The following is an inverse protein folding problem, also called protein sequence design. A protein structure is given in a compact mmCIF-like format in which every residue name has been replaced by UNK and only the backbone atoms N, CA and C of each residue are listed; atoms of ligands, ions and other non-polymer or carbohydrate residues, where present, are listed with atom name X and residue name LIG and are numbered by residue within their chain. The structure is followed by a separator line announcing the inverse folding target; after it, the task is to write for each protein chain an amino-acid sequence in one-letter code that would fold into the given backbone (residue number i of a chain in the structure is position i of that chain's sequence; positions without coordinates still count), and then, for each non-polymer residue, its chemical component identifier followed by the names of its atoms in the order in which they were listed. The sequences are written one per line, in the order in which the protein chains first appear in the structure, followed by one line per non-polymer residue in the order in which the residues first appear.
data_IF_207286527405
#
_entry.id   IF_207286527405
#
_cell.length_a   1.000
_cell.length_b   1.000
_cell.length_c   1.000
_cell.angle_alpha   90.00
_cell.angle_beta   90.00
_cell.angle_gamma   90.00
#
_symmetry.space_group_name_H-M   'P 1'
#
loop_
_entity.id
_entity.type
_entity.pdbx_description
1 polymer ?
#
# COMPACT_ATOMS: atom_id res chain seq x y z
N UNK A 1 -21.37 48.64 42.27
CA UNK A 1 -21.02 50.29 41.66
C UNK A 1 -20.48 50.04 40.56
N UNK A 2 -21.33 49.94 39.90
CA UNK A 2 -21.54 51.28 38.31
C UNK A 2 -20.46 51.54 37.57
N UNK A 3 -20.17 50.96 36.25
CA UNK A 3 -21.48 51.46 35.72
C UNK A 3 -21.54 50.59 34.38
N UNK A 4 -22.44 50.26 33.27
CA UNK A 4 -22.98 51.19 31.68
C UNK A 4 -21.84 51.47 30.72
N UNK A 5 -22.28 51.08 29.64
CA UNK A 5 -21.58 51.75 28.28
C UNK A 5 -22.39 50.58 27.33
N UNK A 6 -22.97 51.21 26.87
CA UNK A 6 -23.89 50.68 25.37
C UNK A 6 -23.56 51.30 24.47
N UNK A 7 -23.28 50.79 23.25
CA UNK A 7 -23.56 51.29 21.87
C UNK A 7 -23.41 50.08 20.89
N UNK A 8 -24.40 49.51 20.35
CA UNK A 8 -25.44 49.79 19.19
C UNK A 8 -25.06 50.09 17.84
N UNK A 9 -25.72 49.07 17.17
CA UNK A 9 -25.54 49.06 15.52
C UNK A 9 -24.58 49.14 14.22
N UNK A 10 -24.70 47.86 13.57
CA UNK A 10 -23.91 48.08 12.42
C UNK A 10 -24.46 46.20 11.72
N UNK A 11 -25.85 46.22 11.23
CA UNK A 11 -26.19 45.09 10.18
C UNK A 11 -25.67 45.67 8.77
N UNK A 12 -25.35 44.33 8.21
CA UNK A 12 -24.51 44.51 6.94
C UNK A 12 -25.06 42.89 6.59
N UNK A 13 -26.00 42.72 6.04
CA UNK A 13 -26.29 41.61 5.25
C UNK A 13 -25.75 41.31 3.30
N UNK A 14 -24.77 40.86 3.19
CA UNK A 14 -24.50 40.72 1.84
C UNK A 14 -24.85 39.35 1.19
N UNK A 15 -26.19 39.04 0.98
CA UNK A 15 -26.18 37.79 0.27
C UNK A 15 -26.03 37.85 -1.56
N UNK A 16 -25.07 37.16 -1.75
CA UNK A 16 -24.81 37.08 -3.55
C UNK A 16 -25.18 35.81 -3.65
N UNK A 17 -26.43 36.15 -4.28
CA UNK A 17 -27.35 34.96 -5.42
C UNK A 17 -26.65 34.63 -6.79
N UNK A 18 -26.02 33.94 -6.94
CA UNK A 18 -25.56 33.37 -7.71
C UNK A 18 -26.51 32.62 -8.83
N UNK A 19 -26.96 33.36 -9.99
CA UNK A 19 -28.40 32.90 -10.61
C UNK A 19 -28.08 31.50 -11.25
N UNK A 20 -28.42 30.47 -11.15
CA UNK A 20 -29.15 29.57 -12.35
C UNK A 20 -29.37 29.64 -13.82
N UNK A 21 -28.38 29.29 -14.43
CA UNK A 21 -29.03 29.39 -16.13
C UNK A 21 -29.44 28.33 -16.35
N UNK A 22 -30.87 28.55 -16.72
CA UNK A 22 -31.25 27.32 -17.74
C UNK A 22 -30.58 27.11 -18.60
N UNK A 23 -30.39 25.77 -19.12
CA UNK A 23 -30.21 25.39 -20.75
C UNK A 23 -30.57 24.24 -21.04
N UNK A 24 -32.25 24.19 -21.28
CA UNK A 24 -32.78 23.50 -21.83
C UNK A 24 -32.59 23.23 -22.89
N UNK A 25 -32.05 22.88 -24.38
CA UNK A 25 -32.92 22.15 -24.98
C UNK A 25 -32.14 20.83 -25.79
N UNK A 26 -32.46 19.75 -26.55
CA UNK A 26 -31.64 18.60 -26.95
C UNK A 26 -31.43 19.24 -28.32
N UNK A 27 -30.01 19.01 -29.12
CA UNK A 27 -30.32 18.95 -30.57
C UNK A 27 -30.38 17.32 -31.50
N UNK A 28 -31.70 17.67 -32.23
CA UNK A 28 -32.01 16.28 -33.32
C UNK A 28 -30.77 15.88 -33.75
N UNK A 29 -30.78 14.51 -34.05
CA UNK A 29 -30.17 14.20 -34.94
C UNK A 29 -30.59 14.11 -35.86
N UNK A 30 -29.33 14.82 -37.30
CA UNK A 30 -29.77 14.35 -38.32
C UNK A 30 -29.20 12.80 -39.01
N UNK A 31 -29.95 12.00 -39.62
CA UNK A 31 -29.69 10.79 -40.06
C UNK A 31 -28.83 10.91 -41.32
N UNK A 32 -27.92 10.67 -41.36
CA UNK A 32 -27.12 9.85 -42.93
C UNK A 32 -26.89 8.56 -42.70
N UNK A 33 -28.33 7.76 -43.70
CA UNK A 33 -28.10 6.82 -44.33
C UNK A 33 -26.97 6.69 -45.50
N UNK A 34 -26.10 5.88 -45.25
CA UNK A 34 -24.91 6.00 -46.98
C UNK A 34 -24.16 4.09 -46.39
N UNK A 35 -25.33 3.43 -46.71
CA UNK A 35 -24.92 2.47 -47.58
C UNK A 35 -24.05 2.29 -48.92
N UNK A 36 -22.39 2.31 -49.08
CA UNK A 36 -21.84 1.70 -49.60
C UNK A 36 -21.46 0.10 -49.52
N UNK A 37 -21.32 -0.50 -50.91
CA UNK A 37 -20.70 -1.82 -50.70
C UNK A 37 -19.59 -1.91 -50.58
N UNK A 38 -18.44 -2.72 -49.68
CA UNK A 38 -17.13 -2.92 -49.65
C UNK A 38 -17.02 -4.47 -50.83
N UNK A 39 -16.31 -3.58 -51.43
CA UNK A 39 -15.58 -4.18 -52.69
C UNK A 39 -14.63 -4.79 -52.38
N UNK A 40 -14.43 -6.50 -52.67
CA UNK A 40 -13.58 -7.50 -51.99
C UNK A 40 -12.16 -7.09 -53.10
N UNK A 41 -11.48 -6.51 -52.33
CA UNK A 41 -9.90 -6.92 -52.71
C UNK A 41 -9.52 -8.19 -53.49
N UNK A 42 -8.91 -8.16 -54.38
CA UNK A 42 -7.78 -9.19 -55.13
C UNK A 42 -7.00 -9.76 -53.94
N UNK A 43 -7.05 -11.17 -54.56
CA UNK A 43 -5.81 -11.65 -53.62
C UNK A 43 -4.83 -11.63 -54.33
N UNK A 44 -3.72 -10.56 -54.04
CA UNK A 44 -2.16 -11.02 -54.60
C UNK A 44 -1.68 -12.12 -54.56
N UNK A 45 -1.48 -12.82 -55.77
CA UNK A 45 -0.56 -14.38 -55.14
C UNK A 45 0.91 -14.16 -54.94
N UNK A 46 1.89 -14.15 -53.84
CA UNK A 46 3.00 -14.16 -53.88
C UNK A 46 3.45 -15.01 -55.29
N UNK A 47 4.97 -15.22 -55.79
CA UNK A 47 5.55 -16.09 -56.27
C UNK A 47 5.84 -17.04 -55.21
N UNK A 48 5.90 -18.50 -55.58
CA UNK A 48 6.74 -19.56 -54.50
C UNK A 48 7.87 -19.78 -55.58
N UNK A 49 9.31 -19.38 -54.52
CA UNK A 49 10.37 -19.71 -54.75
C UNK A 49 10.07 -21.54 -54.43
N UNK A 50 10.55 -21.87 -55.14
CA UNK A 50 10.44 -23.59 -54.98
C UNK A 50 11.86 -23.97 -54.56
N UNK A 51 12.69 -23.79 -53.89
CA UNK A 51 13.70 -24.47 -53.25
C UNK A 51 13.71 -25.88 -53.24
N UNK A 52 14.05 -26.46 -53.79
CA UNK A 52 14.42 -27.87 -53.59
C UNK A 52 14.69 -28.45 -52.33
N UNK A 53 14.33 -28.79 -50.99
CA UNK A 53 14.93 -29.75 -50.10
C UNK A 53 15.21 -30.72 -50.26
N UNK A 54 15.90 -31.79 -50.65
CA UNK A 54 16.39 -32.96 -50.69
C UNK A 54 16.37 -33.46 -49.48
N UNK A 55 15.93 -34.85 -49.30
CA UNK A 55 15.96 -35.69 -47.81
C UNK A 55 17.10 -35.39 -46.98
N UNK A 56 16.64 -34.91 -45.74
CA UNK A 56 17.99 -35.20 -44.75
C UNK A 56 18.27 -36.61 -44.36
N UNK A 57 18.79 -37.09 -44.70
CA UNK A 57 19.74 -38.11 -44.09
C UNK A 57 19.73 -38.41 -43.01
N UNK A 58 19.21 -38.88 -42.22
CA UNK A 58 19.75 -39.68 -40.47
C UNK A 58 21.17 -39.60 -40.45
N UNK A 59 21.35 -38.96 -39.68
CA UNK A 59 23.29 -38.69 -38.96
C UNK A 59 22.86 -39.51 -37.96
N UNK A 60 23.79 -40.95 -38.17
CA UNK A 60 24.05 -41.91 -36.98
C UNK A 60 23.95 -41.38 -35.57
N UNK A 61 23.64 -41.71 -34.37
CA UNK A 61 24.09 -41.40 -33.48
C UNK A 61 25.71 -41.17 -33.31
N UNK A 62 25.43 -39.99 -32.83
CA UNK A 62 26.71 -39.24 -32.08
C UNK A 62 27.26 -39.97 -30.73
N UNK A 63 28.38 -40.92 -31.00
CA UNK A 63 28.28 -41.64 -29.67
C UNK A 63 29.26 -40.44 -28.64
N UNK A 64 29.17 -40.48 -27.18
CA UNK A 64 29.00 -39.45 -26.74
C UNK A 64 31.23 -39.81 -26.31
N UNK A 65 31.64 -38.36 -26.49
CA UNK A 65 32.85 -38.74 -26.72
C UNK A 65 33.48 -39.00 -25.03
N UNK A 66 34.08 -39.94 -24.61
CA UNK A 66 34.54 -40.40 -23.28
C UNK A 66 35.91 -39.41 -22.49
N UNK A 67 35.28 -38.34 -23.36
CA UNK A 67 36.27 -37.49 -22.36
C UNK A 67 36.05 -36.68 -21.02
N UNK A 68 36.57 -37.79 -19.93
CA UNK A 68 36.64 -37.12 -18.42
C UNK A 68 36.53 -35.69 -18.21
N UNK A 69 35.66 -35.23 -18.51
CA UNK A 69 35.77 -34.11 -17.66
C UNK A 69 36.00 -34.28 -16.07
N UNK A 70 36.59 -33.80 -15.44
CA UNK A 70 36.67 -33.42 -13.97
C UNK A 70 35.75 -32.90 -13.64
N UNK A 71 34.33 -32.72 -13.52
CA UNK A 71 33.15 -32.27 -12.90
C UNK A 71 33.76 -32.18 -11.36
N UNK A 72 33.87 -30.80 -10.95
CA UNK A 72 34.88 -30.50 -9.20
C UNK A 72 32.95 -30.73 -8.95
N UNK A 73 32.78 -31.88 -8.44
CA UNK A 73 31.31 -31.75 -7.64
C UNK A 73 31.57 -31.44 -6.62
N UNK A 74 31.24 -30.26 -5.76
CA UNK A 74 31.31 -29.77 -4.83
C UNK A 74 30.82 -30.82 -3.55
N UNK A 75 31.17 -30.68 -2.12
CA UNK A 75 31.01 -31.86 -1.05
C UNK A 75 29.66 -32.51 -1.14
N UNK A 76 28.80 -31.56 -1.88
CA UNK A 76 27.27 -32.01 -1.68
C UNK A 76 26.67 -32.51 -3.31
N UNK A 77 28.03 -32.79 -3.81
CA UNK A 77 27.29 -33.16 -5.58
C UNK A 77 26.83 -32.46 -6.02
N UNK A 78 26.73 -31.19 -5.54
CA UNK A 78 25.46 -29.80 -6.64
C UNK A 78 26.67 -29.26 -7.65
N UNK A 79 25.92 -29.10 -8.81
CA UNK A 79 26.78 -28.32 -9.82
C UNK A 79 26.86 -26.85 -9.60
N UNK A 80 28.53 -26.57 -9.75
CA UNK A 80 28.42 -24.86 -9.23
C UNK A 80 27.51 -23.90 -9.98
N UNK A 81 27.22 -24.54 -11.00
CA UNK A 81 26.59 -23.73 -12.15
C UNK A 81 25.23 -23.39 -11.74
N UNK A 82 24.83 -24.43 -10.76
CA UNK A 82 23.01 -24.21 -10.21
C UNK A 82 23.07 -24.08 -8.30
N UNK A 83 23.97 -22.94 -8.18
CA UNK A 83 24.37 -22.67 -6.64
C UNK A 83 22.95 -22.01 -6.12
N UNK A 84 23.03 -22.91 -4.83
CA UNK A 84 21.94 -22.38 -4.45
C UNK A 84 21.52 -20.59 -3.83
N UNK A 85 20.61 -20.21 -4.91
CA UNK A 85 20.21 -18.77 -4.23
C UNK A 85 19.72 -18.61 -3.30
N UNK A 86 19.09 -19.55 -2.81
CA UNK A 86 18.29 -19.33 -0.82
C UNK A 86 19.13 -19.08 0.10
N UNK A 87 20.60 -19.64 -0.17
CA UNK A 87 21.48 -19.53 0.67
C UNK A 87 22.39 -18.45 1.08
N UNK A 88 22.36 -18.04 -0.64
CA UNK A 88 23.01 -16.35 -0.54
C UNK A 88 22.41 -15.38 -0.21
N UNK A 89 21.10 -15.52 -0.31
CA UNK A 89 20.24 -14.69 0.08
C UNK A 89 18.75 -15.08 0.30
N UNK A 90 18.97 -15.62 2.00
CA UNK A 90 17.31 -16.11 2.77
C UNK A 90 16.78 -15.03 3.00
N UNK A 91 15.47 -15.35 2.72
CA UNK A 91 14.29 -14.23 2.77
C UNK A 91 14.11 -13.93 4.49
N UNK A 92 14.53 -14.85 5.51
CA UNK A 92 14.39 -15.03 6.88
C UNK A 92 14.89 -14.34 7.34
N UNK A 93 16.34 -13.46 6.42
CA UNK A 93 17.30 -12.69 7.22
C UNK A 93 17.49 -11.42 6.33
N UNK A 94 18.06 -10.01 7.09
CA UNK A 94 17.68 -9.27 6.36
C UNK A 94 19.27 -9.70 5.73
N UNK A 95 19.09 -8.42 4.52
CA UNK A 95 19.94 -9.07 3.23
C UNK A 95 21.41 -7.91 3.79
N UNK A 96 22.26 -8.68 3.40
CA UNK A 96 23.84 -7.84 3.87
C UNK A 96 23.45 -6.56 3.68
N UNK A 97 23.29 -5.77 2.18
CA UNK A 97 22.99 -4.88 2.04
C UNK A 97 21.96 -3.66 2.40
N UNK A 98 20.84 -4.48 2.85
CA UNK A 98 20.05 -3.92 4.06
C UNK A 98 20.83 -2.45 3.99
N UNK A 99 19.41 -1.32 3.61
CA UNK A 99 19.65 -0.72 4.20
C UNK A 99 18.39 0.02 5.62
N UNK A 100 19.94 0.74 6.14
CA UNK A 100 19.76 1.18 8.01
C UNK A 100 20.17 2.80 7.90
N UNK A 101 19.66 3.27 8.75
CA UNK A 101 20.28 4.74 8.88
C UNK A 101 20.60 4.88 10.58
N UNK A 102 19.34 4.51 11.19
CA UNK A 102 19.10 4.51 12.20
C UNK A 102 19.43 3.04 13.52
N UNK A 103 20.23 2.97 14.15
CA UNK A 103 20.61 1.59 14.72
C UNK A 103 19.38 1.40 15.67
N UNK A 104 18.57 -0.09 16.40
CA UNK A 104 18.19 -0.70 17.16
C UNK A 104 18.42 0.30 19.05
N UNK A 105 19.64 0.72 18.98
CA UNK A 105 20.11 1.60 20.00
C UNK A 105 20.25 3.31 20.19
N UNK A 106 19.67 3.34 18.75
CA UNK A 106 19.32 4.82 18.30
C UNK A 106 20.54 5.65 18.22
N UNK A 107 21.19 5.14 17.55
CA UNK A 107 22.31 6.10 16.83
C UNK A 107 22.40 5.85 15.41
N UNK A 108 22.45 7.00 14.68
CA UNK A 108 22.13 7.63 13.80
C UNK A 108 23.83 7.81 12.89
N UNK A 109 23.36 6.79 11.59
CA UNK A 109 24.25 6.80 10.48
C UNK A 109 24.15 6.89 9.43
N UNK A 110 24.42 8.31 8.91
CA UNK A 110 24.13 8.23 7.75
C UNK A 110 24.50 7.64 6.91
N UNK A 111 24.13 7.52 5.40
CA UNK A 111 24.53 6.45 4.10
C UNK A 111 24.70 7.75 2.94
N UNK A 112 25.95 7.84 2.52
CA UNK A 112 26.55 8.54 1.13
C UNK A 112 25.70 7.87 0.39
N UNK A 113 24.84 9.40 -0.46
CA UNK A 113 24.02 8.85 -1.59
C UNK A 113 22.79 9.02 -1.47
N UNK A 114 22.62 9.14 0.45
CA UNK A 114 20.92 8.72 0.50
C UNK A 114 20.75 9.41 1.58
N UNK A 115 20.57 10.86 1.52
CA UNK A 115 20.23 12.50 2.16
C UNK A 115 19.13 11.77 2.99
N UNK A 116 19.11 12.35 4.98
CA UNK A 116 17.86 12.47 5.30
C UNK A 116 17.31 13.38 5.49
N UNK A 117 16.29 13.46 4.50
CA UNK A 117 15.62 15.35 4.71
C UNK A 117 14.83 15.84 5.86
N UNK A 118 15.15 15.40 6.80
CA UNK A 118 13.73 15.37 8.23
C UNK A 118 14.37 16.48 8.83
N UNK A 119 13.77 17.48 9.54
CA UNK A 119 14.25 18.56 10.59
C UNK A 119 13.66 17.72 12.10
N UNK A 120 14.44 18.83 13.21
CA UNK A 120 14.13 17.90 14.46
C UNK A 120 12.41 18.61 14.90
N UNK A 121 11.67 18.86 14.38
CA UNK A 121 10.62 19.28 14.43
C UNK A 121 9.25 18.05 14.03
N UNK A 122 10.16 17.79 12.49
CA UNK A 122 9.56 15.84 11.84
C UNK A 122 9.83 15.07 12.30
N UNK A 123 11.48 15.10 13.24
CA UNK A 123 11.64 13.71 14.10
C UNK A 123 11.04 13.88 15.68
N UNK A 124 10.20 14.72 15.89
CA UNK A 124 9.46 14.59 17.00
C UNK A 124 8.34 14.35 16.66
N UNK A 125 7.70 15.13 15.35
CA UNK A 125 6.16 14.36 14.93
C UNK A 125 6.50 12.95 14.70
N UNK A 126 7.13 12.64 13.58
CA UNK A 126 7.68 11.10 13.13
C UNK A 126 7.17 10.60 15.33
N UNK A 127 8.11 10.58 16.15
CA UNK A 127 7.61 9.70 17.14
C UNK A 127 6.41 9.57 17.38
N UNK A 128 5.60 11.25 17.45
CA UNK A 128 4.02 11.14 18.14
C UNK A 128 3.73 10.15 17.04
N UNK A 129 3.82 10.07 15.90
CA UNK A 129 2.90 9.80 14.78
C UNK A 129 3.23 8.01 15.28
N UNK A 130 4.13 7.51 15.44
CA UNK A 130 4.40 5.92 15.62
C UNK A 130 3.93 5.76 17.23
N UNK A 131 4.08 6.42 18.17
CA UNK A 131 3.07 6.33 19.57
C UNK A 131 1.66 6.14 19.02
N UNK A 132 0.88 7.17 18.42
CA UNK A 132 -0.22 7.31 18.45
C UNK A 132 -0.87 5.88 17.13
N UNK A 133 -0.26 5.86 16.43
CA UNK A 133 -0.04 4.60 15.17
C UNK A 133 -0.04 3.09 16.22
N UNK A 134 0.47 3.00 17.28
CA UNK A 134 0.40 1.76 18.25
C UNK A 134 -0.84 1.86 19.06
N UNK A 135 -1.26 3.18 19.64
CA UNK A 135 -2.31 3.60 20.44
C UNK A 135 -3.33 3.63 19.79
N UNK A 136 -3.88 3.54 18.34
CA UNK A 136 -4.86 3.55 17.65
C UNK A 136 -4.86 2.17 17.40
N UNK A 137 -4.11 1.06 17.37
CA UNK A 137 -3.86 -0.43 16.66
C UNK A 137 -4.11 -1.18 18.33
N UNK A 138 -4.03 -0.56 19.86
CA UNK A 138 -4.53 -0.86 20.71
C UNK A 138 -5.64 -0.55 20.89
N UNK A 139 -6.40 0.64 20.69
CA UNK A 139 -7.91 0.81 20.67
C UNK A 139 -8.54 0.04 19.80
N UNK A 140 -8.21 -0.25 18.43
CA UNK A 140 -8.91 -1.16 17.07
C UNK A 140 -8.95 -2.53 17.79
N UNK A 141 -8.10 -3.19 18.19
CA UNK A 141 -8.02 -4.49 19.17
C UNK A 141 -8.64 -5.09 19.95
N UNK A 142 -8.89 -3.97 21.05
CA UNK A 142 -10.13 -3.69 22.35
C UNK A 142 -11.02 -3.30 21.93
N UNK A 143 -11.75 -2.49 20.51
CA UNK A 143 -12.98 -2.75 20.28
C UNK A 143 -13.37 -3.72 19.82
N UNK A 144 -12.67 -4.15 18.97
CA UNK A 144 -12.92 -5.52 18.00
C UNK A 144 -13.25 -6.74 19.48
N UNK A 145 -12.26 -6.74 19.97
CA UNK A 145 -12.80 -7.73 22.00
C UNK A 145 -14.15 -7.42 22.18
N UNK A 146 -14.53 -5.94 22.19
CA UNK A 146 -15.84 -5.73 23.08
C UNK A 146 -16.73 -5.44 22.04
N UNK A 147 -16.65 -6.66 21.11
CA UNK A 147 -17.63 -6.84 19.58
C UNK A 147 -18.21 -5.03 18.98
N UNK A 148 -17.50 -4.30 19.25
CA UNK A 148 -17.80 -2.79 18.41
C UNK A 148 -17.10 -3.09 17.09
N UNK A 149 -16.42 -3.92 16.81
CA UNK A 149 -15.83 -3.96 15.29
C UNK A 149 -15.63 -5.47 15.13
N UNK A 150 -16.39 -5.99 13.75
CA UNK A 150 -16.60 -7.47 13.44
C UNK A 150 -14.86 -7.79 13.20
N UNK A 151 -13.89 -7.13 12.67
CA UNK A 151 -12.35 -7.29 12.61
C UNK A 151 -11.60 -6.50 13.15
N UNK A 152 -10.49 -6.48 12.92
CA UNK A 152 -9.34 -5.44 12.97
C UNK A 152 -8.30 -6.45 13.15
N UNK A 153 -7.16 -5.76 12.03
CA UNK A 153 -5.76 -6.51 11.61
C UNK A 153 -4.73 -5.30 12.07
N UNK A 154 -4.17 -6.22 13.47
CA UNK A 154 -3.51 -5.34 13.98
C UNK A 154 -2.23 -4.72 13.15
N UNK A 155 -1.85 -3.70 13.32
CA UNK A 155 -0.64 -3.02 12.61
C UNK A 155 0.84 -2.84 13.76
N UNK A 156 0.86 -3.34 14.91
CA UNK A 156 1.98 -3.42 15.73
C UNK A 156 2.84 -4.00 14.88
N UNK A 157 4.26 -3.75 14.84
CA UNK A 157 5.28 -4.02 14.25
C UNK A 157 5.72 -3.29 12.72
N UNK A 158 4.69 -2.59 12.42
CA UNK A 158 4.76 -1.93 11.25
C UNK A 158 4.74 -0.50 11.34
N UNK A 159 4.55 0.44 12.52
CA UNK A 159 4.71 1.73 12.62
C UNK A 159 5.52 2.38 11.65
N UNK A 160 6.94 2.01 11.66
CA UNK A 160 7.92 3.19 10.97
C UNK A 160 7.79 2.88 9.62
N UNK A 161 7.12 2.17 9.01
CA UNK A 161 6.97 1.48 7.38
C UNK A 161 6.21 2.90 7.17
N UNK A 162 5.03 2.62 8.09
CA UNK A 162 3.71 3.95 7.63
C UNK A 162 4.01 5.36 8.18
N UNK A 163 4.84 5.97 9.36
CA UNK A 163 5.41 6.65 9.66
C UNK A 163 6.28 7.25 8.54
N UNK A 164 7.31 6.53 7.60
CA UNK A 164 8.41 6.69 7.27
C UNK A 164 7.78 7.00 5.53
N UNK A 165 6.55 6.04 5.41
CA UNK A 165 5.92 6.34 4.16
C UNK A 165 5.05 8.08 4.06
N UNK A 166 4.82 8.52 5.52
CA UNK A 166 4.09 9.56 5.76
C UNK A 166 5.09 10.80 5.54
N UNK A 167 6.28 10.71 5.98
CA UNK A 167 7.72 11.60 5.82
C UNK A 167 7.78 11.95 4.36
N UNK A 168 7.57 10.93 3.32
CA UNK A 168 8.16 10.54 2.28
C UNK A 168 7.36 10.79 0.69
N UNK A 169 5.84 10.95 1.68
CA UNK A 169 4.53 11.41 0.52
C UNK A 169 4.69 13.26 0.25
N UNK A 170 4.74 13.48 -0.82
CA UNK A 170 4.42 14.58 -1.66
C UNK A 170 2.67 14.70 -1.66
N UNK A 171 2.26 15.97 -1.62
CA UNK A 171 1.02 16.33 -1.38
C UNK A 171 -0.21 15.64 -2.40
N UNK A 172 0.57 15.29 -4.02
CA UNK A 172 0.20 15.12 -4.80
C UNK A 172 0.22 13.47 -4.82
N UNK A 173 0.63 12.60 -4.55
CA UNK A 173 1.17 11.20 -4.28
C UNK A 173 -0.25 10.76 -3.61
N UNK A 174 -0.84 9.57 -4.66
CA UNK A 174 -1.79 8.82 -4.16
C UNK A 174 -1.18 7.49 -3.85
N UNK A 175 -1.54 7.16 -2.63
CA UNK A 175 -1.53 5.63 -1.60
C UNK A 175 -2.52 4.85 -2.29
N UNK A 176 -2.17 3.76 -2.80
CA UNK A 176 -2.67 2.14 -2.48
C UNK A 176 -1.88 1.31 -1.05
N UNK A 177 -3.34 1.36 -0.18
CA UNK A 177 -2.94 0.33 0.52
C UNK A 177 -2.92 -0.67 0.71
N UNK A 178 -2.24 -1.77 1.84
CA UNK A 178 -3.42 -2.78 2.30
C UNK A 178 -4.52 -2.89 3.01
N UNK A 179 -5.10 -3.55 3.99
CA UNK A 179 -6.08 -3.21 5.07
C UNK A 179 -5.45 -2.73 6.16
N UNK A 180 -3.91 -2.76 6.04
CA UNK A 180 -3.21 -2.47 7.52
C UNK A 180 -2.32 -1.36 7.49
N UNK A 181 -2.88 -0.20 6.98
CA UNK A 181 -2.27 1.28 6.58
C UNK A 181 -3.25 2.08 7.20
N UNK A 182 -3.65 1.12 8.25
CA UNK A 182 -4.99 2.49 9.20
C UNK A 182 -4.47 3.38 9.56
N UNK A 183 -3.14 3.84 10.18
CA UNK A 183 -2.64 4.98 10.93
C UNK A 183 -2.66 5.66 9.72
N UNK A 184 -1.53 5.60 8.42
CA UNK A 184 -1.42 6.58 7.22
C UNK A 184 -2.62 7.06 6.95
N UNK A 185 -4.04 6.05 6.86
CA UNK A 185 -4.92 6.66 6.31
C UNK A 185 -5.48 7.80 7.37
N UNK A 186 -5.07 7.96 8.08
CA UNK A 186 -6.24 9.25 9.41
C UNK A 186 -4.77 10.09 9.25
N UNK A 187 -3.80 10.44 8.66
CA UNK A 187 -2.56 11.31 8.55
C UNK A 187 -2.90 12.15 6.77
N UNK A 188 -3.25 11.01 5.98
CA UNK A 188 -3.63 11.15 4.91
C UNK A 188 -5.56 11.77 4.98
N UNK A 189 -5.83 12.04 5.58
CA UNK A 189 -7.42 12.78 5.91
C UNK A 189 -8.63 12.21 6.19
N UNK A 190 -8.09 10.33 6.30
CA UNK A 190 -9.44 9.89 6.66
C UNK A 190 -9.75 9.83 7.95
N UNK A 191 -10.99 10.13 8.41
CA UNK A 191 -11.57 10.42 9.36
C UNK A 191 -11.25 8.80 10.15
N UNK A 192 -11.66 9.15 11.39
CA UNK A 192 -10.94 7.72 12.25
C UNK A 192 -12.95 6.96 12.58
N UNK A 193 -13.87 7.77 12.02
CA UNK A 193 -14.91 7.13 12.29
C UNK A 193 -15.33 6.01 10.48
N UNK A 194 -14.61 7.06 9.89
CA UNK A 194 -14.86 6.22 8.48
C UNK A 194 -13.65 4.86 8.42
N UNK A 195 -12.83 5.11 8.70
CA UNK A 195 -11.88 3.99 9.34
C UNK A 195 -12.66 2.72 9.85
N UNK A 196 -12.85 3.08 11.11
CA UNK A 196 -13.67 2.38 12.35
C UNK A 196 -14.92 1.34 11.57
N UNK A 197 -15.35 2.13 10.64
CA UNK A 197 -16.92 1.91 9.94
C UNK A 197 -16.68 0.59 9.08
N UNK A 198 -15.67 0.58 8.51
CA UNK A 198 -14.81 -0.27 7.48
C UNK A 198 -14.94 -1.28 8.83
N UNK A 199 -14.11 -1.63 9.15
CA UNK A 199 -13.73 -2.67 9.96
C UNK A 199 -14.93 -3.38 10.75
N UNK A 200 -16.08 -2.51 11.43
CA UNK A 200 -17.53 -2.77 12.37
C UNK A 200 -18.19 -3.33 11.00
N UNK A 201 -17.84 -3.05 9.78
CA UNK A 201 -18.87 -3.90 8.12
C UNK A 201 -20.21 -2.82 8.09
N UNK A 202 -19.97 -1.33 8.39
CA UNK A 202 -21.21 -0.97 8.25
C UNK A 202 -21.03 0.02 6.93
N UNK A 203 -19.76 0.46 6.80
CA UNK A 203 -19.47 0.89 5.18
C UNK A 203 -18.24 0.13 4.53
N UNK A 204 -18.21 0.32 3.59
CA UNK A 204 -16.71 -0.14 2.61
C UNK A 204 -16.49 1.38 1.60
N UNK A 205 -15.27 1.61 2.50
CA UNK A 205 -14.38 2.75 2.23
C UNK A 205 -15.19 3.90 1.73
N UNK A 206 -16.16 4.20 3.00
CA UNK A 206 -16.75 5.72 3.06
C UNK A 206 -16.02 7.26 3.02
N UNK A 207 -14.63 6.76 2.57
CA UNK A 207 -14.29 8.40 2.55
C UNK A 207 -13.81 8.62 0.54
N UNK A 208 -13.79 9.64 0.33
CA UNK A 208 -13.28 10.19 -1.12
C UNK A 208 -11.53 9.79 -1.10
N UNK A 209 -11.75 9.55 -2.12
CA UNK A 209 -10.38 8.19 -2.72
C UNK A 209 -9.39 9.65 -3.47
N UNK A 210 -10.18 10.29 -3.95
CA UNK A 210 -9.57 11.60 -4.68
C UNK A 210 -9.13 12.33 -3.29
N UNK A 211 -9.98 13.20 -2.81
CA UNK A 211 -9.47 13.56 -1.52
C UNK A 211 -8.59 13.92 -1.10
N UNK A 212 -8.91 12.55 -0.31
CA UNK A 212 -7.71 12.33 0.66
C UNK A 212 -6.22 11.43 0.14
N UNK A 213 -6.01 11.34 -1.21
CA UNK A 213 -5.32 10.37 -1.92
C UNK A 213 -4.76 8.90 -1.12
N UNK A 214 -5.75 8.74 -0.44
CA UNK A 214 -5.92 7.25 -0.59
C UNK A 214 -6.92 6.67 -0.94
N UNK A 215 -6.79 5.24 -1.61
CA UNK A 215 -7.36 4.49 -1.73
C UNK A 215 -8.19 3.45 -0.93
N UNK A 216 -9.15 2.73 -1.44
CA UNK A 216 -10.13 1.90 -0.79
C UNK A 216 -9.03 0.79 -0.23
N UNK A 217 -9.27 0.04 0.45
CA UNK A 217 -8.90 -0.89 1.11
C UNK A 217 -9.34 -2.30 0.82
N UNK A 218 -8.23 -3.03 -0.19
CA UNK A 218 -8.52 -4.21 -1.03
C UNK A 218 -8.48 -5.34 0.00
N UNK A 219 -9.69 -6.26 0.62
CA UNK A 219 -9.44 -7.19 1.04
C UNK A 219 -8.85 -8.60 0.65
N UNK A 220 -9.42 -8.63 -0.97
CA UNK A 220 -8.67 -9.08 -1.46
C UNK A 220 -7.34 -9.23 -1.64
N UNK A 221 -6.47 -9.76 -1.71
CA UNK A 221 -4.68 -10.31 -1.53
C UNK A 221 -4.32 -9.94 -2.59
N UNK A 222 -3.41 -8.67 -3.36
CA UNK A 222 -2.70 -8.70 -4.83
C UNK A 222 -3.72 -7.84 -5.48
N UNK A 223 -4.93 -7.85 -5.28
CA UNK A 223 -5.93 -6.41 -6.79
C UNK A 223 -5.59 -4.91 -5.96
N UNK A 224 -4.58 -5.12 -5.35
CA UNK A 224 -4.48 -3.32 -5.36
C UNK A 224 -3.12 -2.94 -6.24
N UNK A 225 -2.70 -3.91 -6.50
CA UNK A 225 -1.42 -3.32 -7.40
C UNK A 225 -1.35 -3.15 -8.53
N UNK A 226 -2.41 -3.81 -9.35
CA UNK A 226 -2.75 -3.60 -10.42
C UNK A 226 -3.39 -2.16 -10.91
N UNK A 227 -4.18 -2.37 -9.65
CA UNK A 227 -5.01 -0.72 -9.89
C UNK A 227 -4.17 -0.03 -9.59
N UNK A 228 -3.15 0.29 -9.43
CA UNK A 228 -2.22 1.01 -8.71
C UNK A 228 -1.16 1.41 -9.93
N UNK A 229 -1.05 0.37 -10.41
CA UNK A 229 -0.53 0.68 -11.77
C UNK A 229 -0.92 0.67 -13.06
N UNK A 230 -2.13 0.90 -12.80
CA UNK A 230 -3.44 1.21 -13.47
C UNK A 230 -3.53 3.54 -13.53
N UNK A 231 -3.45 3.44 -11.73
CA UNK A 231 -3.54 4.58 -11.62
C UNK A 231 -2.40 5.69 -12.09
N UNK A 232 -1.08 5.37 -11.71
CA UNK A 232 -0.03 5.28 -12.12
C UNK A 232 0.21 5.60 -14.00
N UNK A 233 -0.22 5.18 -14.49
CA UNK A 233 -0.16 4.80 -16.16
C UNK A 233 -1.49 6.60 -16.22
N UNK A 234 -2.30 6.67 -15.41
CA UNK A 234 -3.25 7.75 -15.34
C UNK A 234 -2.40 9.16 -15.74
N UNK A 235 -1.27 8.94 -14.11
CA UNK A 235 -0.50 10.21 -14.32
C UNK A 235 0.22 10.22 -15.71
N UNK A 236 0.64 9.77 -15.97
CA UNK A 236 2.21 9.61 -17.24
C UNK A 236 1.07 10.10 -17.79
N UNK A 237 -0.23 9.78 -18.41
CA UNK A 237 -1.21 10.84 -19.70
C UNK A 237 -1.21 11.96 -19.56
N UNK A 238 -1.49 12.19 -17.63
CA UNK A 238 -1.91 13.65 -17.42
C UNK A 238 -0.28 14.51 -17.30
N UNK A 239 0.94 13.83 -16.90
CA UNK A 239 2.01 14.30 -16.94
C UNK A 239 2.42 14.78 -18.74
N UNK A 240 2.11 14.27 -19.10
CA UNK A 240 2.50 14.15 -20.97
C UNK A 240 1.72 15.45 -21.59
N UNK A 241 0.40 15.69 -20.60
CA UNK A 241 -0.86 17.06 -21.21
C UNK A 241 -0.04 18.31 -19.88
N UNK A 242 0.21 17.79 -19.14
CA UNK A 242 0.74 19.14 -18.53
C UNK A 242 1.91 18.68 -17.51
N UNK A 243 2.99 18.92 -17.59
CA UNK A 243 4.06 19.09 -17.59
C UNK A 243 4.32 19.49 -15.75
N UNK A 244 3.56 19.75 -14.97
CA UNK A 244 3.53 20.41 -13.89
C UNK A 244 2.74 19.53 -13.04
N UNK A 245 2.70 18.25 -13.29
CA UNK A 245 2.24 17.42 -12.86
C UNK A 245 3.53 17.00 -12.08
N UNK A 246 2.89 16.50 -10.93
CA UNK A 246 4.59 15.90 -10.02
C UNK A 246 4.07 15.06 -8.95
N UNK A 247 3.67 13.81 -9.66
CA UNK A 247 3.39 12.88 -8.83
C UNK A 247 3.36 11.52 -8.93
N UNK A 248 3.35 10.23 -7.82
CA UNK A 248 3.50 9.15 -8.16
C UNK A 248 2.82 8.48 -7.60
N UNK A 249 2.89 6.70 -7.43
CA UNK A 249 1.82 6.44 -6.61
C UNK A 249 2.57 5.47 -5.83
N UNK A 250 2.46 5.42 -4.62
CA UNK A 250 3.18 4.11 -3.39
C UNK A 250 1.58 3.24 -3.12
N UNK A 251 2.60 2.16 -3.60
CA UNK A 251 1.34 0.79 -3.47
C UNK A 251 2.22 0.11 -2.36
N UNK A 252 1.29 -0.42 -1.47
CA UNK A 252 1.66 -1.02 -0.06
C UNK A 252 1.09 -2.59 -0.66
N UNK A 253 1.68 -3.47 -0.38
CA UNK A 253 1.50 -5.01 -0.60
C UNK A 253 2.39 -5.61 0.37
N UNK A 254 1.51 -6.75 1.08
CA UNK A 254 2.39 -7.94 1.40
C UNK A 254 3.01 -9.25 1.01
N UNK A 255 3.90 -9.41 1.99
CA UNK A 255 4.90 -10.80 1.34
C UNK A 255 3.74 -11.85 0.43
N UNK A 256 2.63 -11.97 1.27
CA UNK A 256 2.06 -12.96 0.58
C UNK A 256 0.87 -12.35 -0.91
N UNK A 257 0.82 -11.13 -1.24
CA UNK A 257 0.76 -10.56 -1.92
C UNK A 257 1.48 -10.73 -3.30
N UNK A 258 3.03 -11.01 -3.04
CA UNK A 258 3.81 -11.36 -3.80
C UNK A 258 3.63 -12.67 -4.80
N UNK A 259 3.28 -13.52 -3.98
CA UNK A 259 3.10 -14.70 -4.62
C UNK A 259 1.42 -14.87 -5.69
N UNK A 260 0.87 -13.91 -5.57
CA UNK A 260 -0.27 -13.71 -6.45
C UNK A 260 -0.13 -13.15 -7.89
N UNK A 261 -0.80 -13.82 -9.05
CA UNK A 261 -0.77 -13.64 -9.79
C UNK A 261 -0.55 -12.20 -10.59
N UNK A 262 -1.56 -11.30 -10.26
CA UNK A 262 -2.02 -10.14 -9.95
C UNK A 262 -0.88 -9.13 -9.84
N UNK A 263 -0.28 -9.49 -8.92
CA UNK A 263 1.29 -8.16 -8.60
C UNK A 263 1.98 -8.78 -9.73
N UNK A 264 2.42 -9.88 -9.71
CA UNK A 264 3.68 -10.38 -10.81
C UNK A 264 3.10 -9.41 -12.07
N UNK A 265 2.08 -9.74 -12.43
CA UNK A 265 1.25 -8.58 -14.03
C UNK A 265 1.57 -6.99 -13.90
N UNK A 266 1.28 -6.79 -12.39
CA UNK A 266 1.41 -5.38 -12.24
C UNK A 266 2.58 -5.57 -12.42
N UNK A 267 3.89 -5.87 -12.13
CA UNK A 267 5.14 -5.65 -12.09
C UNK A 267 5.82 -5.32 -13.44
N UNK A 268 5.10 -6.09 -14.32
CA UNK A 268 5.70 -6.58 -16.00
C UNK A 268 4.74 -5.42 -16.75
N UNK A 269 4.00 -4.98 -16.32
CA UNK A 269 3.27 -3.48 -17.47
C UNK A 269 3.89 -1.92 -16.44
N UNK A 270 4.11 -2.35 -15.28
CA UNK A 270 5.22 -1.21 -14.75
C UNK A 270 6.29 -0.92 -15.30
N UNK A 271 7.06 -2.08 -15.37
CA UNK A 271 8.47 -1.86 -15.84
C UNK A 271 8.44 -1.65 -17.55
N UNK A 272 7.85 -2.16 -18.13
CA UNK A 272 7.15 -2.10 -19.66
C UNK A 272 6.93 -0.79 -20.15
N UNK A 273 5.89 -0.61 -19.00
CA UNK A 273 5.34 1.21 -19.21
C UNK A 273 6.01 2.05 -18.97
N UNK A 274 7.24 1.95 -17.71
CA UNK A 274 7.71 2.88 -16.69
C UNK A 274 6.92 3.61 -16.19
N UNK A 275 5.80 3.47 -15.63
CA UNK A 275 4.95 3.59 -14.69
C UNK A 275 5.53 4.31 -13.75
N UNK A 276 4.95 5.40 -13.11
CA UNK A 276 5.81 6.20 -11.60
C UNK A 276 4.66 5.55 -10.75
N UNK A 277 5.64 4.56 -10.04
CA UNK A 277 4.91 3.65 -9.12
C UNK A 277 5.95 3.13 -8.25
N UNK A 278 6.03 3.28 -7.10
CA UNK A 278 6.39 2.73 -6.15
C UNK A 278 6.32 1.74 -5.45
N UNK A 279 6.53 0.55 -5.07
CA UNK A 279 6.04 -0.79 -5.28
C UNK A 279 7.21 -1.27 -3.31
N UNK A 280 6.11 -0.71 -2.32
CA UNK A 280 6.23 -0.73 -0.86
C UNK A 280 5.93 -2.04 -0.31
N UNK A 281 6.93 -3.55 -0.58
CA UNK A 281 6.54 -4.66 0.00
C UNK A 281 7.07 -5.03 1.38
N UNK A 282 5.83 -5.24 2.02
CA UNK A 282 6.26 -4.77 3.70
C UNK A 282 6.36 -6.21 3.80
N UNK A 283 7.44 -6.65 3.86
CA UNK A 283 7.85 -8.02 4.44
C UNK A 283 7.51 -8.37 5.83
N UNK A 284 6.82 -8.43 6.41
CA UNK A 284 6.44 -8.72 8.07
C UNK A 284 6.47 -10.18 8.65
N UNK A 285 7.02 -10.79 7.13
CA UNK A 285 7.35 -12.45 7.63
C UNK A 285 6.68 -13.37 7.78
N UNK A 286 5.18 -13.31 7.56
CA UNK A 286 4.07 -13.60 7.71
C UNK A 286 3.00 -13.56 6.91
N UNK A 287 2.63 -14.48 6.28
CA UNK A 287 1.11 -14.48 5.14
C UNK A 287 0.47 -15.15 6.08
N UNK A 288 -0.50 -14.72 6.80
CA UNK A 288 -1.52 -15.01 8.04
C UNK A 288 -0.64 -16.06 8.68
N UNK A 289 -0.42 -17.57 8.57
CA UNK A 289 0.38 -18.23 9.36
C UNK A 289 1.37 -19.14 9.32
N UNK A 290 1.52 -18.59 7.38
CA UNK A 290 2.67 -19.35 6.75
C UNK A 290 3.95 -18.53 7.07
N UNK A 291 5.42 -18.63 7.39
CA UNK A 291 6.47 -17.79 6.73
C UNK A 291 7.01 -17.27 5.48
N UNK A 292 7.26 -16.46 5.70
CA UNK A 292 7.40 -15.72 4.16
C UNK A 292 8.67 -17.09 3.64
N UNK A 293 9.67 -17.93 4.48
CA UNK A 293 10.41 -18.46 4.06
C UNK A 293 10.09 -20.22 3.54
N UNK A 294 8.63 -20.27 3.19
CA UNK A 294 7.59 -21.23 2.67
C UNK A 294 7.40 -20.56 1.38
N UNK A 295 6.93 -19.22 1.47
CA UNK A 295 6.59 -18.76 0.13
C UNK A 295 7.60 -18.24 -0.98
N UNK A 296 8.89 -17.40 -0.55
CA UNK A 296 10.06 -17.20 -1.42
C UNK A 296 11.22 -17.78 -0.80
N UNK A 297 11.65 -18.65 -1.83
CA UNK A 297 13.43 -19.34 -0.93
C UNK A 297 14.51 -18.54 -1.00
N UNK A 298 14.35 -16.37 -1.34
CA UNK A 298 15.26 -15.66 -1.56
C UNK A 298 14.32 -14.58 -1.10
N UNK A 299 15.27 -13.35 -0.18
CA UNK A 299 15.09 -11.93 -0.23
C UNK A 299 14.03 -11.27 -1.49
N UNK A 300 12.82 -10.65 -1.00
CA UNK A 300 11.47 -10.14 -1.59
C UNK A 300 12.15 -9.16 -2.88
N UNK A 301 12.92 -8.24 -2.32
CA UNK A 301 13.37 -7.18 -3.22
C UNK A 301 13.86 -7.69 -4.39
N UNK A 302 14.31 -9.12 -4.62
CA UNK A 302 15.20 -9.54 -5.91
C UNK A 302 14.24 -9.77 -6.90
N UNK A 303 12.91 -9.70 -6.77
CA UNK A 303 11.94 -10.43 -7.57
C UNK A 303 11.54 -9.05 -8.30
N UNK A 304 11.63 -8.11 -7.70
CA UNK A 304 11.86 -6.73 -8.58
C UNK A 304 13.00 -6.71 -9.44
N UNK A 305 14.31 -6.91 -9.25
CA UNK A 305 15.30 -7.25 -10.07
C UNK A 305 14.95 -8.02 -11.53
N UNK A 306 14.37 -9.10 -11.19
CA UNK A 306 14.05 -10.21 -12.63
C UNK A 306 12.99 -9.38 -13.28
N UNK A 307 11.91 -8.44 -13.03
CA UNK A 307 11.41 -8.06 -14.06
C UNK A 307 11.98 -6.33 -14.59
N UNK A 308 13.32 -6.37 -14.05
CA UNK A 308 14.04 -4.74 -14.91
C UNK A 308 12.99 -3.37 -13.76
N UNK A 309 13.00 -3.91 -12.63
CA UNK A 309 12.68 -2.77 -11.50
C UNK A 309 14.16 -2.62 -11.04
N UNK A 310 14.84 -1.35 -10.34
CA UNK A 310 15.32 -1.30 -9.40
C UNK A 310 14.56 -1.32 -8.13
N UNK A 311 15.68 -2.03 -6.84
CA UNK A 311 15.28 -2.81 -6.05
C UNK A 311 15.92 -2.79 -4.87
N UNK A 312 15.64 -2.03 -3.30
CA UNK A 312 16.42 -2.38 -2.51
C UNK A 312 15.18 -2.73 -1.10
N UNK A 313 16.20 -3.53 -0.09
CA UNK A 313 15.51 -3.76 1.09
C UNK A 313 16.25 -2.41 2.05
N UNK A 314 14.82 -2.43 2.60
CA UNK A 314 15.12 -1.55 4.09
C UNK A 314 14.67 -2.12 5.44
N UNK A 315 15.30 -1.64 6.24
CA UNK A 315 15.06 -1.97 7.86
C UNK A 315 13.55 -1.07 8.10
N UNK A 316 12.62 -1.52 7.93
CA UNK A 316 11.36 -1.34 7.98
C UNK A 316 10.74 -1.00 9.75
N UNK A 317 11.65 -1.12 10.60
CA UNK A 317 11.90 -0.64 12.06
C UNK A 317 12.72 0.79 11.72
N UNK A 318 12.93 1.03 10.88
CA UNK A 318 13.88 2.47 11.04
C UNK A 318 12.97 3.09 10.38
N UNK A 319 12.62 4.24 10.73
CA UNK A 319 11.78 5.28 10.37
C UNK A 319 12.39 6.43 9.39
N UNK A 320 13.81 6.62 9.68
CA UNK A 320 14.59 7.54 8.51
C UNK A 320 14.67 6.74 7.55
N UNK A 321 15.43 5.61 7.61
CA UNK A 321 15.76 4.81 6.37
C UNK A 321 14.49 4.57 6.09
N UNK A 322 13.48 4.20 6.13
CA UNK A 322 12.49 4.05 5.63
C UNK A 322 11.88 5.16 4.62
N UNK A 323 11.78 6.58 5.23
CA UNK A 323 11.53 7.79 4.55
C UNK A 323 12.30 8.50 3.68
N UNK A 324 13.58 7.81 4.12
CA UNK A 324 14.96 8.19 2.94
C UNK A 324 14.89 7.15 1.77
N UNK A 325 14.38 6.00 1.74
CA UNK A 325 14.33 5.69 0.44
C UNK A 325 13.30 5.44 0.20
N UNK A 326 12.03 6.01 0.63
CA UNK A 326 10.66 5.61 0.02
C UNK A 326 11.10 7.56 -0.48
N UNK A 327 11.74 8.66 -0.09
CA UNK A 327 11.43 10.26 -0.95
C UNK A 327 12.20 9.81 -1.96
N UNK A 328 13.34 9.36 -2.08
CA UNK A 328 14.24 8.59 -3.43
C UNK A 328 13.72 8.04 -3.91
N UNK A 329 13.06 6.51 -4.03
CA UNK A 329 12.28 6.01 -4.84
C UNK A 329 10.74 6.89 -5.55
N UNK A 330 10.65 7.43 -4.88
CA UNK A 330 9.17 8.57 -5.31
C UNK A 330 9.69 9.51 -5.99
N UNK A 331 10.82 10.00 -5.81
CA UNK A 331 11.68 11.26 -6.58
C UNK A 331 11.88 10.47 -8.00
N UNK A 332 12.40 9.01 -7.40
CA UNK A 332 12.69 8.61 -9.02
C UNK A 332 11.55 8.34 -10.03
N UNK A 333 10.42 7.73 -9.79
CA UNK A 333 9.24 7.83 -9.98
C UNK A 333 8.48 9.04 -10.32
N UNK A 334 8.63 9.99 -10.14
CA UNK A 334 7.85 11.04 -10.61
C UNK A 334 8.87 11.77 -11.54
N UNK A 335 10.08 11.24 -11.49
CA UNK A 335 11.16 12.03 -12.94
C UNK A 335 10.77 10.74 -14.39
N UNK A 336 10.16 10.41 -14.27
CA UNK A 336 9.50 9.51 -15.16
C UNK A 336 10.54 8.44 -15.38
N UNK A 337 11.91 7.78 -14.61
CA UNK A 337 12.39 6.92 -14.77
C UNK A 337 11.73 5.55 -14.62
N UNK A 338 10.84 5.79 -14.16
CA UNK A 338 9.87 4.10 -14.00
C UNK A 338 9.81 3.77 -12.72
N UNK A 339 9.45 2.46 -12.61
CA UNK A 339 8.77 2.37 -10.50
C UNK A 339 10.11 1.66 -9.98
N UNK A 340 9.96 1.18 -9.04
CA UNK A 340 11.06 1.14 -7.82
C UNK A 340 10.25 0.05 -6.62
N UNK A 341 11.35 -0.42 -7.05
CA UNK A 341 10.52 -1.60 -5.71
C UNK A 341 11.45 -1.32 -4.09
N UNK A 342 10.76 -1.33 -2.86
CA UNK A 342 11.09 -1.26 -1.84
C UNK A 342 10.62 -2.21 -1.05
N UNK A 343 11.29 -3.33 -0.34
CA UNK A 343 11.63 -4.31 0.29
C UNK A 343 11.37 -3.64 1.78
N UNK A 344 10.49 -3.47 2.88
CA UNK A 344 10.30 -3.09 3.98
C UNK A 344 10.21 -4.27 5.33
N UNK A 345 11.93 -4.45 5.30
CA UNK A 345 11.98 -5.72 6.08
C UNK A 345 11.62 -5.55 7.50
N UNK A 346 10.72 -6.13 8.28
CA UNK A 346 9.92 -5.87 9.55
C UNK A 346 9.54 -6.99 10.05
N UNK A 347 8.53 -6.42 10.96
CA UNK A 347 7.92 -7.97 11.55
C UNK A 347 6.52 -7.66 12.13
N UNK A 348 5.41 -8.36 11.70
CA UNK A 348 3.55 -8.74 12.28
C UNK A 348 3.66 -8.83 13.86
N UNK A 349 4.34 -8.09 14.49
CA UNK A 349 3.74 -8.32 16.24
C UNK A 349 2.49 -8.78 16.90
N UNK A 350 1.57 -8.29 16.19
CA UNK A 350 0.48 -8.53 16.39
C UNK A 350 0.01 -9.51 15.85
N UNK A 351 -1.09 -10.35 16.30
CA UNK A 351 -1.61 -11.28 15.04
C UNK A 351 -2.13 -11.15 13.71
N UNK A 352 -2.58 -11.99 13.12
CA UNK A 352 -3.17 -11.59 11.68
C UNK A 352 -3.71 -10.82 11.40
N UNK A 353 -5.17 -10.99 12.29
CA UNK A 353 -6.28 -10.49 13.12
C UNK A 353 -6.50 -10.81 14.33
N UNK A 354 -7.65 -10.33 14.74
CA UNK A 354 -8.01 -10.57 16.26
C UNK A 354 -8.57 -11.73 16.76
N UNK A 355 -9.21 -12.10 14.86
CA UNK A 355 -9.41 -14.04 15.43
C UNK A 355 -8.58 -14.72 14.98
N UNK A 356 -6.73 -14.19 15.07
CA UNK A 356 -6.25 -15.14 14.81
C UNK A 356 -5.66 -15.50 16.23
N UNK A 357 -4.95 -16.87 16.56
CA UNK A 357 -3.70 -17.29 17.80
C UNK A 357 -2.49 -17.61 16.81
N UNK A 358 -1.86 -16.73 17.10
CA UNK A 358 -0.40 -16.48 16.66
C UNK A 358 0.87 -17.26 17.34
N UNK A 359 0.43 -18.33 18.81
CA UNK A 359 0.79 -18.91 19.64
C UNK A 359 0.97 -20.43 19.10
N UNK A 360 0.15 -20.65 17.90
CA UNK A 360 0.10 -21.81 17.37
C UNK A 360 1.67 -21.84 15.99
N UNK A 361 2.17 -20.96 15.33
CA UNK A 361 2.55 -20.43 14.81
C UNK A 361 4.00 -19.90 15.27
N UNK A 362 4.41 -19.16 15.79
CA UNK A 362 5.28 -18.50 16.05
C UNK A 362 5.79 -18.79 17.40
N UNK A 363 6.91 -18.75 17.29
CA UNK A 363 8.15 -18.93 18.75
C UNK A 363 8.06 -17.71 19.95
N UNK A 364 8.31 -17.89 21.07
CA UNK A 364 8.81 -16.59 21.78
C UNK A 364 10.03 -15.96 21.78
N UNK A 365 11.05 -16.78 21.38
CA UNK A 365 12.46 -16.32 20.73
C UNK A 365 12.19 -15.55 19.76
N UNK A 366 11.30 -15.72 19.02
CA UNK A 366 11.19 -14.65 17.37
C UNK A 366 10.81 -13.56 18.07
N UNK A 367 9.23 -13.41 18.63
CA UNK A 367 8.89 -12.23 19.43
C UNK A 367 9.63 -11.58 20.37
N UNK A 368 10.59 -12.42 21.10
CA UNK A 368 11.93 -11.24 22.25
C UNK A 368 12.75 -10.78 20.96
N UNK A 369 13.24 -10.99 19.64
CA UNK A 369 14.56 -10.55 19.11
C UNK A 369 13.77 -9.03 17.88
N UNK A 370 12.70 -9.32 17.92
CA UNK A 370 11.91 -8.58 17.22
C UNK A 370 11.57 -7.40 18.42
N UNK A 371 11.03 -7.34 19.43
CA UNK A 371 10.77 -6.63 20.63
C UNK A 371 12.28 -5.86 21.10
N UNK A 372 13.14 -6.18 20.67
CA UNK A 372 14.61 -5.58 20.49
C UNK A 372 14.74 -4.83 20.03
N UNK A 373 13.82 -4.96 18.49
CA UNK A 373 13.75 -4.07 16.91
C UNK A 373 13.24 -2.89 16.94
N UNK A 374 11.70 -2.48 18.49
CA UNK A 374 10.75 -1.92 18.47
C UNK A 374 11.18 -0.45 18.01
N UNK A 375 10.59 0.47 17.07
CA UNK A 375 10.59 1.49 16.32
C UNK A 375 9.95 2.91 17.17
N UNK A 376 9.54 2.31 18.28
CA UNK A 376 9.14 3.60 19.13
C UNK A 376 10.49 3.40 20.28
N UNK A 377 10.75 2.45 20.49
CA UNK A 377 12.49 2.46 21.66
C UNK A 377 13.12 3.23 21.14
N UNK A 378 13.45 2.70 19.56
CA UNK A 378 14.60 2.76 18.66
C UNK A 378 14.35 4.35 18.64
N UNK A 379 13.55 5.04 18.00
CA UNK A 379 13.28 6.62 17.94
C UNK A 379 13.33 7.45 19.19
N UNK A 380 12.83 6.86 20.49
CA UNK A 380 12.83 7.46 21.63
C UNK A 380 14.50 7.58 21.84
N UNK A 381 14.97 6.53 21.81
CA UNK A 381 16.49 6.81 22.41
C UNK A 381 17.44 7.33 21.75
N UNK A 382 17.42 7.73 20.57
CA UNK A 382 17.77 8.90 19.65
C UNK A 382 17.59 10.46 19.86
N UNK A 383 15.94 10.66 19.95
CA UNK A 383 15.32 11.82 20.46
C UNK A 383 15.79 12.19 21.78
N UNK A 384 15.70 11.35 22.66
CA UNK A 384 17.11 11.53 23.89
C UNK A 384 18.64 11.78 23.83
N UNK A 385 18.68 10.96 23.32
CA UNK A 385 20.59 12.19 22.43
C UNK A 385 20.80 12.71 21.88
N UNK A 386 19.55 13.18 21.41
CA UNK A 386 19.42 15.07 20.51
C UNK A 386 19.13 16.24 21.60
N UNK A 387 18.54 15.30 22.73
CA UNK A 387 18.40 16.15 23.65
C UNK A 387 16.51 17.07 23.07
N UNK A 388 15.92 16.36 22.20
CA UNK A 388 14.73 17.09 21.28
C UNK A 388 13.52 16.46 22.07
N UNK A 389 13.49 15.53 23.37
CA UNK A 389 12.52 15.32 24.07
C UNK A 389 12.71 14.70 25.21
N UNK A 390 12.48 14.88 26.76
CA UNK A 390 12.61 14.93 28.05
C UNK A 390 11.56 14.17 28.57
N UNK A 391 11.86 13.54 29.62
CA UNK A 391 10.63 12.87 30.85
C UNK A 391 9.32 13.71 30.80
N UNK A 392 9.33 15.37 30.88
CA UNK A 392 7.89 16.18 30.87
C UNK A 392 7.32 15.92 29.57
N UNK A 393 8.18 15.93 28.12
CA UNK A 393 7.32 15.79 27.13
C UNK A 393 6.78 14.84 26.59
N UNK A 394 7.53 13.46 27.45
CA UNK A 394 6.75 12.03 27.38
C UNK A 394 5.73 12.11 28.22
N UNK A 395 5.83 12.41 29.38
CA UNK A 395 4.53 12.35 30.11
C UNK A 395 3.17 13.28 29.32
N UNK A 396 3.94 14.52 28.51
CA UNK A 396 2.31 14.94 27.90
C UNK A 396 2.18 14.20 26.83
N UNK A 397 3.37 13.38 25.83
CA UNK A 397 2.68 12.80 24.57
C UNK A 397 2.03 11.43 25.20
N UNK A 398 1.64 10.60 26.54
CA UNK A 398 0.85 9.46 27.32
C UNK A 398 -0.55 10.68 27.41
N UNK A 399 -0.10 11.39 28.34
CA UNK A 399 -1.70 12.33 28.20
C UNK A 399 -2.47 12.62 26.20
N UNK A 400 -1.76 13.07 25.70
CA UNK A 400 -2.49 12.89 24.63
C UNK A 400 -2.36 11.56 23.41
N UNK A 401 -1.56 10.49 24.24
CA UNK A 401 -1.85 9.49 23.31
C UNK A 401 -3.33 8.52 24.16
N UNK A 402 -3.41 8.91 25.64
CA UNK A 402 -4.87 8.38 26.27
C UNK A 402 -6.06 9.19 25.37
N UNK A 403 -5.50 10.69 25.65
CA UNK A 403 -7.20 11.20 24.76
C UNK A 403 -7.05 11.38 23.51
N UNK A 404 -6.63 10.71 22.48
CA UNK A 404 -6.27 10.38 20.78
C UNK A 404 -6.91 9.22 21.27
N UNK A 405 -6.80 7.72 22.34
CA UNK A 405 -7.42 6.98 22.34
C UNK A 405 -8.93 6.74 22.94
N UNK A 406 -9.34 7.85 23.05
CA UNK A 406 -10.38 8.19 23.85
C UNK A 406 -11.89 8.58 22.70
N UNK A 407 -10.91 9.48 22.15
CA UNK A 407 -11.69 9.87 20.33
C UNK A 407 -11.53 8.65 19.84
N UNK A 408 -10.94 7.20 19.53
CA UNK A 408 -10.91 6.51 18.55
C UNK A 408 -12.18 5.37 19.51
N UNK A 409 -12.45 5.09 20.95
CA UNK A 409 -13.39 4.35 21.47
C UNK A 409 -14.90 5.60 20.75
N UNK A 410 -15.04 6.56 21.12
CA UNK A 410 -16.12 7.73 20.65
C UNK A 410 -16.26 7.74 19.19
N UNK A 411 -15.25 7.26 18.13
CA UNK A 411 -15.56 7.45 17.16
C UNK A 411 -16.43 6.10 16.47
N UNK A 412 -16.24 5.01 17.11
CA UNK A 412 -16.98 4.20 16.60
C UNK A 412 -18.62 4.02 16.73
N UNK A 413 -18.81 4.73 17.72
CA UNK A 413 -20.58 5.14 17.99
C UNK A 413 -21.39 5.67 16.96
N UNK A 414 -21.03 5.26 15.56
CA UNK A 414 -21.66 5.37 14.11
C UNK A 414 -23.40 5.54 14.10
N UNK A 415 -24.07 6.01 13.99
CA UNK A 415 -25.52 5.42 13.84
C UNK A 415 -25.03 3.92 12.62
N UNK A 416 -26.18 2.55 12.84
CA UNK A 416 -25.96 1.74 11.34
C UNK A 416 -26.80 2.03 10.87
N UNK A 417 -26.08 1.85 9.29
CA UNK A 417 -26.93 2.05 8.41
C UNK A 417 -27.88 1.67 7.69
N UNK A 418 -29.19 2.34 6.94
CA UNK A 418 -30.04 1.83 6.78
C UNK A 418 -29.46 0.11 5.82
N UNK A 419 -30.19 -0.82 6.15
CA UNK A 419 -30.00 -1.82 5.08
C UNK A 419 -30.09 -2.17 3.56
N UNK A 420 -31.60 -0.96 3.45
CA UNK A 420 -31.96 -0.98 2.61
C UNK A 420 -31.08 0.00 1.53
N UNK A 421 -30.90 1.18 1.67
CA UNK A 421 -29.94 2.12 1.19
C UNK A 421 -28.53 1.17 0.70
N UNK A 422 -27.80 0.17 1.53
CA UNK A 422 -26.58 -0.83 0.98
C UNK A 422 -27.05 -1.45 0.02
N UNK A 423 -28.17 -1.28 -0.94
CA UNK A 423 -28.48 -2.14 -2.21
C UNK A 423 -28.28 -1.11 -3.45
N UNK A 424 -28.61 0.56 -2.57
CA UNK A 424 -28.41 1.73 -4.21
C UNK A 424 -27.03 1.29 -4.92
N UNK A 425 -25.81 0.91 -3.92
CA UNK A 425 -24.30 1.00 -4.46
C UNK A 425 -24.09 0.07 -5.56
N UNK A 426 -25.05 -0.72 -6.03
CA UNK A 426 -24.90 -1.87 -6.55
C UNK A 426 -24.64 -1.50 -8.13
N UNK A 427 -25.59 -0.44 -8.36
CA UNK A 427 -25.41 -0.01 -9.77
C UNK A 427 -25.50 1.30 -9.86
N UNK A 428 -25.16 1.98 -10.69
CA UNK A 428 -25.46 3.18 -11.14
C UNK A 428 -26.84 4.07 -11.20
N UNK A 429 -27.80 3.17 -11.34
CA UNK A 429 -29.17 3.34 -11.43
C UNK A 429 -29.73 1.83 -10.88
N UNK A 430 -30.55 1.31 -9.93
CA UNK A 430 -30.92 0.22 -9.84
C UNK A 430 -31.74 -0.29 -10.56
N UNK A 431 -31.64 -1.62 -10.76
CA UNK A 431 -32.21 -2.46 -11.47
C UNK A 431 -33.65 -2.87 -11.48
N UNK A 432 -34.66 -3.52 -12.11
CA UNK A 432 -36.01 -3.69 -12.02
C UNK A 432 -35.57 -5.12 -10.72
N UNK A 433 -34.66 -5.74 -10.42
CA UNK A 433 -34.70 -6.82 -9.39
C UNK A 433 -34.05 -6.18 -8.50
N UNK A 434 -32.94 -5.05 -8.58
CA UNK A 434 -32.60 -4.59 -7.24
C UNK A 434 -33.63 -4.01 -6.26
N UNK A 435 -34.83 -3.27 -6.96
CA UNK A 435 -35.98 -2.39 -6.56
C UNK A 435 -36.80 -3.24 -6.21
N UNK A 436 -36.75 -4.92 -6.66
CA UNK A 436 -37.79 -5.71 -5.87
C UNK A 436 -37.21 -6.34 -4.63
N UNK A 437 -35.81 -6.55 -4.70
CA UNK A 437 -34.76 -6.66 -3.69
C UNK A 437 -34.51 -6.15 -2.42
N UNK A 438 -34.94 -4.62 -2.12
CA UNK A 438 -35.10 -3.50 -1.78
C UNK A 438 -36.50 -3.39 -0.92
N UNK A 439 -37.99 -3.40 -2.25
CA UNK A 439 -38.98 -3.63 -1.34
C UNK A 439 -39.03 -4.89 -0.42
N UNK A 440 -38.88 -6.21 -0.65
CA UNK A 440 -38.80 -7.16 0.19
C UNK A 440 -38.00 -6.84 1.36
N UNK A 441 -37.00 -6.53 1.03
CA UNK A 441 -36.32 -6.32 2.43
C UNK A 441 -36.56 -5.27 3.55
N UNK A 442 -37.38 -4.16 2.66
CA UNK A 442 -38.03 -3.35 3.57
C UNK A 442 -39.34 -4.02 4.34
N UNK A 443 -39.80 -4.89 3.57
CA UNK A 443 -41.39 -5.03 3.85
C UNK A 443 -40.87 -6.59 5.15
N UNK A 444 -39.86 -7.19 5.02
CA UNK A 444 -39.02 -8.10 5.90
C UNK A 444 -38.75 -7.64 7.35
N UNK A 445 -37.78 -6.21 7.10
CA UNK A 445 -37.44 -5.07 8.41
C UNK A 445 -38.66 -4.31 9.28
N UNK A 446 -39.85 -4.40 8.78
CA UNK A 446 -41.31 -3.99 8.91
C UNK A 446 -41.79 -5.38 9.96
N UNK A 447 -42.00 -6.44 9.18
CA UNK A 447 -42.87 -7.76 9.37
C UNK A 447 -42.28 -8.20 10.90
N UNK A 448 -41.06 -7.96 11.26
CA UNK A 448 -39.89 -8.42 12.07
C UNK A 448 -39.77 -8.17 13.61
N UNK A 449 -40.35 -6.38 13.59
CA UNK A 449 -40.91 -6.18 15.19
C UNK A 449 -42.02 -6.80 15.69
#
# INVERSE_FOLDING_TARGET
MVSHGDATHGKGSSTHHLSRGDASQPRSAAGHDGSEPMQQGQSGSMPSDSAQSGPLQPTGPVQPDSGQHDTATSADGACPLFADLAQQFPVDQPASDMIQILSPDGVRTDRDGLPVHVSDAQLVDAYEKLVMARRFDIEGTNLQRHGELGLWPPLIGQEATQVGAWLALGSADQVFPTYREQALATWMGVELSQVLATWRGTAHCPWDTVATHFSAYPVMIGSGTLHAVGYAMGIQRDKAADPSVDAAVLDFHGDGAMSEGDTNEAYVFAAAMKAPVVFCAVNNQWAISEPTSVQAPTSLYRRGLGFGIPSVQVDGNDVLAVAAVLSAALDHARSGRGPVMVETWTYRTGAHTTTDDPTRYRTAQTDEYWAGLDPIVRMQKYLRSRELIDDAWLAELDERAEKFGAQVRDAVHQPDPDPVALLDDVYAEPTPDVRADQRELAEWLQGGQ
#
